data_IF_286088545844
#
_entry.id   IF_286088545844
#
_cell.length_a   1.000
_cell.length_b   1.000
_cell.length_c   1.000
_cell.angle_alpha   90.00
_cell.angle_beta   90.00
_cell.angle_gamma   90.00
#
_symmetry.space_group_name_H-M   'P 1'
#
loop_
_entity.id
_entity.type
_entity.pdbx_description
1 polymer ?
#
# COMPACT_ATOMS: atom_id res chain seq x y z
N UNK A 1 -6.53 -14.34 33.45
CA UNK A 1 -5.73 -14.24 32.91
C UNK A 1 -5.20 -12.87 32.39
N UNK A 2 -4.89 -11.99 32.47
CA UNK A 2 -4.89 -10.90 31.62
C UNK A 2 -4.35 -10.95 30.41
N UNK A 3 -5.14 -10.53 29.64
CA UNK A 3 -4.79 -10.81 28.13
C UNK A 3 -3.96 -10.08 28.02
N UNK A 4 -2.73 -9.87 27.12
CA UNK A 4 -1.47 -9.45 26.92
C UNK A 4 -1.95 -8.17 25.91
N UNK A 5 -1.24 -7.11 26.35
CA UNK A 5 -1.99 -5.69 26.28
C UNK A 5 -0.74 -5.44 24.79
N UNK A 6 -1.84 -6.59 23.61
CA UNK A 6 -0.94 -6.20 22.30
C UNK A 6 -1.50 -5.23 21.77
N UNK A 7 0.31 -4.40 20.79
CA UNK A 7 -0.41 -3.00 20.48
C UNK A 7 -1.71 -3.51 19.23
N UNK A 8 -3.06 -2.80 19.38
CA UNK A 8 -3.62 -2.81 18.70
C UNK A 8 -3.36 -2.66 17.15
N UNK A 9 -3.83 -3.84 16.12
CA UNK A 9 -3.14 -4.29 14.88
C UNK A 9 -3.67 -2.54 14.39
N UNK A 10 -2.92 -2.05 14.12
CA UNK A 10 -2.95 -1.25 12.89
C UNK A 10 -3.95 -1.27 11.77
N UNK A 11 -5.38 -0.49 11.89
CA UNK A 11 -6.27 -0.58 11.26
C UNK A 11 -5.40 -0.84 9.43
N UNK A 12 -5.80 -2.12 8.84
CA UNK A 12 -4.87 -3.07 7.51
C UNK A 12 -6.10 -1.67 6.79
N UNK A 13 -5.79 -0.54 6.15
CA UNK A 13 -6.52 -0.01 5.63
C UNK A 13 -6.94 -0.33 3.94
N UNK A 14 -6.10 -1.49 3.59
CA UNK A 14 -5.96 -1.86 2.38
C UNK A 14 -7.40 -2.91 2.45
N UNK A 15 -7.55 -3.89 3.51
CA UNK A 15 -8.03 -5.01 3.87
C UNK A 15 -9.54 -4.45 4.23
N UNK A 16 -9.70 -3.32 4.92
CA UNK A 16 -10.54 -2.45 5.04
C UNK A 16 -11.09 -1.86 3.83
N UNK A 17 -10.63 -1.19 2.33
CA UNK A 17 -10.85 -0.86 1.17
C UNK A 17 -11.39 -2.01 0.80
N UNK A 18 -10.69 -3.30 1.11
CA UNK A 18 -11.25 -4.55 -0.10
C UNK A 18 -12.35 -5.15 0.39
N UNK A 19 -12.93 -4.86 1.50
CA UNK A 19 -14.22 -5.15 2.07
C UNK A 19 -15.33 -4.50 1.40
N UNK A 20 -15.08 -3.33 1.25
CA UNK A 20 -16.05 -2.32 0.63
C UNK A 20 -17.25 -2.64 -0.40
N UNK A 21 -18.57 -2.26 -0.21
CA UNK A 21 -19.47 -2.63 -0.84
C UNK A 21 -19.44 -1.72 -2.28
N UNK A 22 -19.16 -1.97 -3.22
CA UNK A 22 -18.75 -1.30 -4.80
C UNK A 22 -20.44 -1.40 -5.04
N UNK A 23 -21.09 -2.08 -4.66
CA UNK A 23 -23.02 -2.32 -5.41
C UNK A 23 -23.54 -0.44 -4.94
N UNK A 24 -23.04 0.10 -3.72
CA UNK A 24 -23.55 1.15 -3.53
C UNK A 24 -23.03 2.56 -4.08
N UNK A 25 -21.81 2.10 -5.01
CA UNK A 25 -21.35 3.32 -5.77
C UNK A 25 -21.97 3.22 -7.27
N UNK A 26 -22.00 4.44 -8.03
CA UNK A 26 -22.51 5.00 -8.98
C UNK A 26 -21.51 4.34 -10.09
N UNK A 27 -21.32 4.54 -11.50
CA UNK A 27 -19.96 4.28 -12.17
C UNK A 27 -19.36 5.38 -12.19
N UNK A 28 -19.64 6.77 -12.00
CA UNK A 28 -18.48 7.45 -12.02
C UNK A 28 -18.21 7.71 -10.86
N UNK A 29 -18.34 7.00 -9.53
CA UNK A 29 -17.62 7.07 -8.61
C UNK A 29 -16.62 5.55 -8.66
N UNK A 30 -17.25 4.46 -9.42
CA UNK A 30 -16.60 3.71 -9.71
C UNK A 30 -14.96 3.92 -10.36
N UNK A 31 -15.14 5.01 -11.09
CA UNK A 31 -13.88 5.33 -12.34
C UNK A 31 -13.07 6.41 -11.40
N UNK A 32 -13.68 6.98 -10.50
CA UNK A 32 -13.09 7.82 -9.67
C UNK A 32 -11.79 6.92 -9.14
N UNK A 33 -12.51 6.14 -8.22
CA UNK A 33 -11.99 4.73 -7.23
C UNK A 33 -10.62 4.47 -8.26
N UNK A 34 -11.29 4.16 -9.07
CA UNK A 34 -10.35 3.35 -10.58
C UNK A 34 -9.10 4.43 -10.62
N UNK A 35 -8.99 5.72 -10.87
CA UNK A 35 -8.26 6.73 -11.11
C UNK A 35 -7.22 6.43 -9.72
N UNK A 36 -8.06 6.62 -8.40
CA UNK A 36 -7.27 7.05 -7.16
C UNK A 36 -6.37 5.66 -7.40
N UNK A 37 -6.90 4.81 -7.25
CA UNK A 37 -6.24 3.33 -6.94
C UNK A 37 -5.01 3.39 -7.89
N UNK A 38 -5.42 3.35 -9.38
CA UNK A 38 -4.09 3.55 -10.27
C UNK A 38 -2.86 4.06 -10.12
N UNK A 39 -3.21 5.49 -9.68
CA UNK A 39 -2.02 6.63 -9.07
C UNK A 39 -1.32 6.24 -8.06
N UNK A 40 -2.05 5.57 -6.95
CA UNK A 40 -1.58 4.74 -5.78
C UNK A 40 -0.48 3.73 -6.33
N UNK A 41 -0.78 2.78 -7.11
CA UNK A 41 -0.25 1.94 -7.79
C UNK A 41 1.17 2.53 -8.47
N UNK A 42 1.31 3.15 -9.10
CA UNK A 42 2.15 4.20 -9.76
C UNK A 42 3.18 4.63 -8.45
N UNK A 43 2.37 5.58 -7.88
CA UNK A 43 3.08 6.10 -6.39
C UNK A 43 4.06 4.87 -5.83
N UNK A 44 3.19 3.53 -5.48
CA UNK A 44 3.95 2.64 -4.73
C UNK A 44 5.29 1.52 -5.56
N UNK A 45 4.58 1.81 -6.88
CA UNK A 45 5.80 1.27 -7.95
C UNK A 45 7.06 2.14 -8.18
N UNK A 46 7.02 3.21 -8.39
CA UNK A 46 8.00 4.39 -7.92
C UNK A 46 8.65 4.32 -6.77
N UNK A 47 8.06 3.94 -6.39
CA UNK A 47 9.07 4.01 -4.29
C UNK A 47 9.79 3.12 -4.39
N UNK A 48 9.19 1.39 -4.69
CA UNK A 48 9.76 0.32 -4.71
C UNK A 48 11.51 0.54 -5.57
N UNK A 49 10.95 1.00 -6.56
CA UNK A 49 11.88 1.00 -7.36
C UNK A 49 12.86 2.16 -6.84
N UNK A 50 12.85 3.30 -6.51
CA UNK A 50 13.69 3.93 -5.45
C UNK A 50 14.75 3.00 -4.51
N UNK A 51 13.54 2.49 -3.88
CA UNK A 51 14.37 1.43 -2.84
C UNK A 51 15.11 0.23 -3.58
N UNK A 52 14.97 -0.12 -4.73
CA UNK A 52 15.40 -0.96 -5.24
C UNK A 52 17.30 -0.43 -5.64
N UNK A 53 17.32 0.42 -6.46
CA UNK A 53 18.04 0.94 -6.86
C UNK A 53 18.37 1.91 -5.92
N UNK A 54 18.55 2.19 -4.64
CA UNK A 54 19.40 2.75 -3.05
C UNK A 54 20.33 1.28 -2.59
N UNK A 55 19.38 0.08 -2.65
CA UNK A 55 20.02 -1.11 -2.43
C UNK A 55 21.35 -1.44 -3.22
N UNK A 56 20.67 -1.48 -4.47
CA UNK A 56 22.01 -1.94 -5.23
C UNK A 56 23.05 -1.18 -5.35
N UNK A 57 23.17 0.55 -5.07
CA UNK A 57 24.19 1.04 -4.97
C UNK A 57 24.80 0.95 -3.63
N UNK A 58 24.24 0.34 -2.49
CA UNK A 58 24.77 0.22 -0.87
C UNK A 58 25.73 -0.81 -1.43
N UNK A 59 24.61 -1.98 -2.26
CA UNK A 59 25.46 -3.64 -2.14
C UNK A 59 27.23 -3.44 -3.17
N UNK A 60 26.88 -2.79 -3.56
CA UNK A 60 28.29 -2.52 -4.73
C UNK A 60 29.21 -1.76 -4.12
N UNK A 61 29.03 -0.31 -2.92
CA UNK A 61 30.02 0.06 -2.11
C UNK A 61 30.59 -0.98 -0.85
N UNK A 62 29.56 -1.67 -0.51
CA UNK A 62 29.79 -2.71 0.87
C UNK A 62 30.70 -4.07 0.36
N UNK A 63 30.31 -4.22 -1.08
CA UNK A 63 31.05 -5.85 -1.51
C UNK A 63 32.42 -5.64 -2.27
N UNK A 64 33.29 -4.65 -1.89
CA UNK A 64 34.70 -4.49 -2.14
C UNK A 64 35.57 -4.44 -1.22
#
# INVERSE_FOLDING_TARGET
MDEPDLPRRKADLLADLAREDLDKLSIAELDDRIDALTAEIARTRAKREGAASFRAAADSLFRK
#
